data_IF_279445457581
#
_entry.id   IF_279445457581
#
_cell.length_a   1.000
_cell.length_b   1.000
_cell.length_c   1.000
_cell.angle_alpha   90.00
_cell.angle_beta   90.00
_cell.angle_gamma   90.00
#
_symmetry.space_group_name_H-M   'P 1'
#
loop_
_entity.id
_entity.type
_entity.pdbx_description
1 polymer ?
#
# COMPACT_ATOMS: atom_id res chain seq x y z
N UNK A 1 27.81 5.80 9.17
CA UNK A 1 27.86 4.67 7.15
C UNK A 1 26.06 4.83 6.87
N UNK A 2 26.35 5.46 5.79
CA UNK A 2 25.29 5.23 5.26
C UNK A 2 25.41 4.10 3.82
N UNK A 3 24.45 3.59 3.87
CA UNK A 3 24.73 2.56 2.82
C UNK A 3 24.52 3.41 1.39
N UNK A 4 25.70 3.21 0.65
CA UNK A 4 25.42 3.82 -0.68
C UNK A 4 24.15 2.76 -1.68
N UNK A 5 23.25 3.20 -2.13
CA UNK A 5 22.24 2.37 -2.81
C UNK A 5 22.65 1.61 -3.93
N UNK A 6 22.72 0.26 -3.79
CA UNK A 6 22.69 -0.55 -5.04
C UNK A 6 21.94 -0.41 -6.36
N UNK A 7 22.60 -0.71 -7.51
CA UNK A 7 21.92 -0.56 -8.83
C UNK A 7 20.60 -1.61 -8.98
N UNK A 8 20.16 -2.36 -7.91
CA UNK A 8 18.57 -2.92 -7.55
C UNK A 8 18.13 -2.14 -7.01
N UNK A 9 18.21 -1.40 -5.90
CA UNK A 9 17.64 -0.45 -5.33
C UNK A 9 17.17 1.05 -5.72
N UNK A 10 17.81 1.59 -7.03
CA UNK A 10 17.39 2.32 -8.11
C UNK A 10 16.09 2.84 -8.55
N UNK A 11 15.46 1.51 -9.25
CA UNK A 11 13.70 1.42 -9.18
C UNK A 11 12.84 1.48 -8.25
N UNK A 12 13.21 0.99 -7.15
CA UNK A 12 12.72 1.12 -5.85
C UNK A 12 12.65 3.01 -5.28
N UNK A 13 14.43 3.03 -5.41
CA UNK A 13 14.38 5.00 -4.50
C UNK A 13 13.24 5.76 -5.45
N UNK A 14 13.07 6.15 -6.78
CA UNK A 14 12.62 6.39 -7.12
C UNK A 14 11.03 6.27 -7.49
N UNK A 15 10.60 5.11 -7.65
CA UNK A 15 9.47 5.27 -6.97
C UNK A 15 8.93 5.62 -5.84
N UNK A 16 9.45 5.73 -5.09
CA UNK A 16 9.28 6.65 -2.99
C UNK A 16 9.21 7.78 -3.35
N UNK A 17 10.33 8.63 -4.03
CA UNK A 17 10.53 9.55 -4.60
C UNK A 17 9.02 9.79 -5.07
N UNK A 18 8.33 9.27 -6.38
CA UNK A 18 7.20 10.13 -7.11
C UNK A 18 6.19 9.58 -5.95
N UNK A 19 5.96 8.48 -5.09
CA UNK A 19 4.95 8.61 -3.98
C UNK A 19 4.86 9.90 -3.26
N UNK A 20 6.12 10.46 -2.41
CA UNK A 20 6.57 11.73 -1.68
C UNK A 20 5.76 12.88 -2.54
N UNK A 21 5.95 13.22 -3.88
CA UNK A 21 5.79 13.96 -5.19
C UNK A 21 3.87 13.87 -5.32
N UNK A 22 3.48 11.89 -5.27
CA UNK A 22 2.09 12.75 -5.14
C UNK A 22 1.52 12.70 -4.19
N UNK A 23 1.68 13.24 -3.22
CA UNK A 23 1.46 13.33 -1.80
C UNK A 23 1.16 12.25 -0.66
N UNK A 24 1.91 11.33 -0.62
CA UNK A 24 2.41 9.96 0.24
C UNK A 24 2.94 10.96 1.63
N UNK A 25 2.19 10.55 2.94
CA UNK A 25 2.91 11.11 4.35
C UNK A 25 3.14 9.63 4.67
N UNK A 26 4.67 9.93 4.86
CA UNK A 26 5.40 7.92 5.32
C UNK A 26 5.53 8.39 6.91
N UNK A 27 5.34 6.99 7.89
CA UNK A 27 5.38 6.89 9.00
C UNK A 27 5.96 6.03 9.54
N UNK A 28 6.96 6.05 10.10
CA UNK A 28 7.58 4.57 10.75
C UNK A 28 6.53 3.31 11.89
N UNK A 29 6.34 2.31 11.60
CA UNK A 29 5.81 2.03 12.54
C UNK A 29 6.67 1.10 13.36
N UNK A 30 6.83 0.89 14.71
CA UNK A 30 7.71 0.63 15.11
C UNK A 30 6.76 -1.01 16.08
N UNK A 31 7.29 -1.70 16.00
CA UNK A 31 6.98 -2.37 17.49
C UNK A 31 7.10 -2.33 18.51
N UNK A 32 6.04 -3.27 19.35
CA UNK A 32 6.73 -3.50 21.24
C UNK A 32 7.62 -3.10 22.02
N UNK A 33 8.81 -3.74 21.28
CA UNK A 33 10.23 -3.07 21.75
C UNK A 33 10.59 -1.51 21.44
N UNK A 34 10.17 -1.08 20.18
CA UNK A 34 10.35 -0.13 19.94
C UNK A 34 11.44 -0.09 18.77
N UNK A 35 11.71 -1.11 17.64
CA UNK A 35 12.22 -1.76 16.70
C UNK A 35 11.25 -1.46 15.59
N UNK A 36 11.63 -0.84 14.57
CA UNK A 36 11.10 -0.49 12.95
C UNK A 36 10.40 -1.62 12.90
N UNK A 37 9.44 -1.83 12.78
CA UNK A 37 8.76 -3.10 11.91
C UNK A 37 8.37 -3.19 10.56
N UNK A 38 7.45 -1.73 10.61
CA UNK A 38 7.64 -1.22 9.04
C UNK A 38 7.44 0.00 8.58
N UNK A 39 7.82 0.71 7.25
CA UNK A 39 7.01 2.04 6.50
C UNK A 39 5.57 2.06 6.29
N UNK A 40 4.85 2.67 7.12
CA UNK A 40 3.36 3.56 6.60
C UNK A 40 3.63 4.37 5.58
N UNK A 41 2.77 4.36 4.96
CA UNK A 41 2.33 5.76 3.96
C UNK A 41 0.80 5.71 3.90
N UNK A 42 0.58 6.56 3.89
CA UNK A 42 -0.83 6.82 3.09
C UNK A 42 -1.21 8.54 2.63
N UNK A 43 -2.08 8.61 1.51
CA UNK A 43 -2.73 9.62 1.23
C UNK A 43 -4.18 9.79 1.05
N UNK A 44 -4.42 10.88 1.51
CA UNK A 44 -6.07 11.36 1.10
C UNK A 44 -6.49 12.13 -0.44
N UNK A 45 -7.09 10.97 -1.19
CA UNK A 45 -7.84 11.76 -2.24
C UNK A 45 -9.05 12.58 -2.41
N UNK A 46 -9.02 13.29 -2.80
CA UNK A 46 -10.29 14.53 -2.97
C UNK A 46 -11.76 14.05 -3.48
N UNK A 47 -11.68 12.58 -3.61
CA UNK A 47 -12.73 12.11 -4.44
C UNK A 47 -13.25 10.88 -3.39
N UNK A 48 -13.07 10.81 -2.45
CA UNK A 48 -13.87 10.48 -1.14
C UNK A 48 -12.82 8.87 -0.88
N UNK A 49 -11.58 8.67 -1.54
CA UNK A 49 -10.84 7.54 -1.03
C UNK A 49 -9.66 7.75 -0.17
N UNK A 50 -8.72 6.94 0.93
CA UNK A 50 -7.57 6.59 1.19
C UNK A 50 -6.96 5.46 0.55
N UNK A 51 -5.70 6.38 0.04
CA UNK A 51 -4.62 5.08 -0.34
C UNK A 51 -3.60 5.33 0.50
N UNK A 52 -2.98 3.46 1.18
CA UNK A 52 -2.13 3.35 1.68
C UNK A 52 -0.89 2.52 1.11
N UNK A 53 0.32 2.41 1.44
CA UNK A 53 1.63 1.39 1.36
C UNK A 53 1.71 0.99 2.62
N UNK A 54 2.63 0.00 2.74
CA UNK A 54 3.03 -0.64 3.88
C UNK A 54 4.28 -1.11 3.62
N UNK A 55 5.28 -0.95 3.55
CA UNK A 55 6.58 -1.25 3.10
C UNK A 55 7.73 -2.18 4.13
N UNK A 56 7.92 -3.74 4.11
CA UNK A 56 8.85 -4.31 5.34
C UNK A 56 9.79 -4.44 4.25
N UNK A 57 10.37 -3.96 3.27
CA UNK A 57 11.65 -4.06 2.44
C UNK A 57 11.62 -4.14 1.48
N UNK A 58 12.10 -4.29 0.48
CA UNK A 58 12.41 -3.43 -1.07
C UNK A 58 11.56 -4.41 -1.78
N UNK A 59 11.69 -5.82 -1.45
CA UNK A 59 11.14 -6.99 -1.84
C UNK A 59 9.46 -7.60 -1.60
N UNK A 60 9.02 -6.83 -0.38
CA UNK A 60 7.51 -6.87 0.49
C UNK A 60 6.89 -5.60 0.76
N UNK A 61 5.89 -5.39 -0.10
CA UNK A 61 4.91 -3.86 0.02
C UNK A 61 4.21 -4.71 -0.21
N UNK A 62 2.90 -3.91 0.27
CA UNK A 62 1.53 -3.88 0.14
C UNK A 62 1.13 -2.26 -0.34
N UNK A 63 0.19 -2.17 -1.23
CA UNK A 63 -0.43 -0.99 -1.09
C UNK A 63 -2.14 -1.60 -1.31
N UNK A 64 -3.22 -0.63 -0.80
CA UNK A 64 -4.45 -0.66 -1.08
C UNK A 64 -5.05 0.56 -1.27
N UNK A 65 -6.49 1.11 -1.73
CA UNK A 65 -7.11 1.88 -2.03
C UNK A 65 -8.69 1.46 -0.91
N UNK A 66 -9.13 2.59 -0.24
CA UNK A 66 -10.29 2.39 0.36
C UNK A 66 -11.18 3.20 0.68
N UNK A 67 -12.27 3.36 0.48
CA UNK A 67 -13.01 4.12 0.89
C UNK A 67 -13.17 5.07 2.18
N UNK A 68 -13.00 6.13 2.39
CA UNK A 68 -12.71 7.42 3.36
C UNK A 68 -14.27 6.56 4.49
N UNK A 69 -14.88 5.86 4.66
CA UNK A 69 -15.82 5.52 5.69
C UNK A 69 -15.49 4.13 6.14
N UNK A 70 -14.77 3.18 5.08
CA UNK A 70 -14.54 2.16 5.52
C UNK A 70 -12.89 1.78 6.32
N UNK A 71 -11.66 3.52 5.72
CA UNK A 71 -10.36 3.42 6.60
C UNK A 71 -9.93 3.58 7.80
N UNK A 72 -9.92 2.58 8.67
CA UNK A 72 -8.59 1.67 8.23
C UNK A 72 -9.14 0.59 8.63
N UNK A 73 -10.20 0.18 8.51
CA UNK A 73 -10.67 -1.28 8.88
C UNK A 73 -11.93 -2.37 7.94
N UNK A 74 -12.58 -1.79 7.00
CA UNK A 74 -13.13 -1.81 6.49
C UNK A 74 -12.17 -2.71 5.33
N UNK A 75 -12.95 -3.54 4.08
CA UNK A 75 -12.27 -4.17 2.85
C UNK A 75 -11.85 -2.62 1.99
N UNK A 76 -10.96 -3.23 0.72
CA UNK A 76 -10.23 -2.35 0.33
C UNK A 76 -11.04 -2.88 -0.98
N UNK A 77 -11.33 -1.65 -1.84
CA UNK A 77 -11.91 -1.72 -3.15
C UNK A 77 -10.52 -2.19 -3.82
N UNK A 78 -9.21 -2.07 -3.81
CA UNK A 78 -7.97 -2.76 -4.88
C UNK A 78 -7.07 -2.88 -3.94
N UNK A 79 -6.18 -4.03 -4.25
CA UNK A 79 -4.88 -4.10 -3.34
C UNK A 79 -4.01 -4.36 -4.58
N UNK A 80 -2.55 -4.09 -3.95
CA UNK A 80 -1.44 -4.97 -4.61
C UNK A 80 -0.27 -5.36 -4.00
N UNK A 81 0.50 -6.79 -3.91
CA UNK A 81 1.38 -6.79 -2.96
C UNK A 81 2.52 -7.37 -4.12
N UNK A 82 3.87 -6.92 -3.84
CA UNK A 82 4.97 -7.02 -4.45
C UNK A 82 6.37 -6.11 -3.88
N UNK A 83 6.86 -5.74 -5.14
CA UNK A 83 8.25 -4.91 -4.50
C UNK A 83 7.82 -3.63 -4.17
N UNK A 84 8.56 -2.78 -3.74
CA UNK A 84 8.66 -0.87 -3.28
C UNK A 84 8.23 -0.71 -5.22
N UNK A 85 9.16 -1.17 -5.59
CA UNK A 85 8.44 -0.34 -7.20
C UNK A 85 7.03 -1.15 -8.12
N UNK A 86 6.66 -1.95 -7.92
CA UNK A 86 5.82 -2.29 -8.42
C UNK A 86 4.10 -1.93 -7.42
N UNK A 87 4.72 -2.27 -6.23
CA UNK A 87 3.04 -1.85 -5.91
C UNK A 87 2.94 0.08 -5.84
N UNK A 88 4.02 0.63 -5.60
CA UNK A 88 4.06 2.30 -5.82
C UNK A 88 3.53 2.66 -7.55
N UNK A 89 4.12 1.83 -7.99
CA UNK A 89 3.86 2.04 -9.41
C UNK A 89 1.91 1.90 -9.82
N UNK A 90 1.50 0.47 -9.57
CA UNK A 90 0.30 0.36 -9.37
C UNK A 90 -0.67 0.83 -8.87
N UNK A 91 -0.53 1.78 -7.26
CA UNK A 91 -1.43 2.78 -6.90
C UNK A 91 -1.41 4.20 -7.42
N UNK A 92 -0.11 4.30 -8.25
CA UNK A 92 -0.38 5.85 -8.89
C UNK A 92 -0.66 5.82 -9.91
N UNK A 93 -0.82 4.74 -10.61
CA UNK A 93 -1.59 4.18 -12.10
C UNK A 93 -2.89 4.23 -11.99
N UNK A 94 -4.02 4.08 -10.37
CA UNK A 94 -5.00 4.13 -10.61
C UNK A 94 -5.82 5.50 -10.60
N UNK A 95 -6.82 4.52 -11.58
CA UNK A 95 -8.04 5.82 -12.30
C UNK A 95 -8.24 6.93 -10.76
N UNK A 96 -8.91 8.01 -11.24
CA UNK A 96 -9.86 8.95 -10.25
C UNK A 96 -10.48 8.26 -9.77
N UNK A 97 -10.95 7.86 -8.26
CA UNK A 97 -11.87 7.26 -7.74
C UNK A 97 -13.65 7.99 -8.46
N UNK A 98 -14.55 6.72 -8.97
CA UNK A 98 -15.70 7.45 -10.05
C UNK A 98 -15.60 7.59 -11.36
N UNK A 99 -14.38 7.61 -11.60
CA UNK A 99 -13.80 7.68 -13.11
C UNK A 99 -14.50 6.07 -14.16
N UNK A 100 -14.27 6.32 -15.27
CA UNK A 100 -14.70 4.61 -15.94
C UNK A 100 -13.50 3.94 -15.89
N UNK A 101 -13.33 2.77 -15.23
CA UNK A 101 -12.18 1.61 -14.82
C UNK A 101 -11.31 1.82 -13.53
N UNK A 102 -12.40 2.56 -12.99
CA UNK A 102 -11.85 3.16 -11.33
C UNK A 102 -12.43 1.79 -10.42
N UNK A 103 -11.47 1.29 -9.95
CA UNK A 103 -11.88 -0.08 -8.72
C UNK A 103 -13.05 0.68 -7.94
N UNK A 104 -14.22 -0.02 -7.94
CA UNK A 104 -15.52 -0.01 -7.29
C UNK A 104 -16.30 -0.05 -6.06
N UNK A 105 -15.63 -1.67 -6.48
CA UNK A 105 -16.31 -2.63 -5.48
C UNK A 105 -15.37 -3.07 -4.61
N UNK A 106 -15.01 -3.47 -3.55
CA UNK A 106 -14.50 -4.65 -2.51
C UNK A 106 -14.64 -6.05 -2.99
N UNK A 107 -14.08 -6.52 -3.71
CA UNK A 107 -13.57 -7.69 -3.48
C UNK A 107 -13.53 -8.72 -2.04
N UNK A 108 -15.32 -8.49 -1.86
CA UNK A 108 -14.87 -9.06 -0.55
C UNK A 108 -14.18 -10.92 -0.87
N UNK A 109 -12.86 -11.31 -0.16
CA UNK A 109 -12.39 -12.66 -0.09
C UNK A 109 -13.88 -13.98 -0.87
N UNK A 110 -13.43 -14.42 -1.31
CA UNK A 110 -14.45 -15.51 -1.89
C UNK A 110 -14.52 -16.59 -0.86
N UNK A 111 -15.92 -16.73 0.12
CA UNK A 111 -16.08 -17.14 1.67
C UNK A 111 -15.91 -18.68 0.76
N UNK A 112 -15.01 -19.49 -0.14
CA UNK A 112 -14.61 -20.64 -0.19
C UNK A 112 -12.93 -20.77 -0.43
N UNK A 113 -12.08 -20.08 0.23
CA UNK A 113 -10.83 -19.63 0.22
C UNK A 113 -10.21 -20.47 1.81
N UNK A 114 -9.87 -21.52 1.76
CA UNK A 114 -9.66 -21.85 2.98
C UNK A 114 -8.82 -21.31 3.96
N UNK A 115 -8.63 -20.95 5.32
CA UNK A 115 -8.06 -20.62 5.87
C UNK A 115 -7.42 -21.46 7.15
N UNK A 116 -6.05 -21.69 7.10
CA UNK A 116 -5.53 -22.13 8.54
C UNK A 116 -5.70 -21.53 9.47
N UNK A 117 -6.17 -22.18 10.53
CA UNK A 117 -6.78 -21.76 11.66
C UNK A 117 -8.08 -21.18 12.35
N UNK A 118 -9.30 -21.79 11.33
CA UNK A 118 -10.39 -22.05 12.08
C UNK A 118 -10.73 -22.98 12.41
N UNK A 119 -10.99 -23.71 13.38
CA UNK A 119 -11.26 -25.03 14.25
C UNK A 119 -12.56 -25.16 13.71
N UNK A 120 -12.82 -26.48 13.99
CA UNK A 120 -13.80 -27.18 13.73
C UNK A 120 -15.08 -26.89 15.22
#
# INVERSE_FOLDING_TARGET
MLLTPTNEDVPHIAALQRAVEAGFKFMHLRDGHGELAAIYAERRCGYGVVENITLRGMDEAVAARFRVEDYPHGDPLWREHGTVEEVITAVLELPPHGSPGAPNSTHRRGSGLWVPGEGF
#
